data_IF_963900563043
#
_entry.id   IF_963900563043
#
_cell.length_a   1.000
_cell.length_b   1.000
_cell.length_c   1.000
_cell.angle_alpha   90.00
_cell.angle_beta   90.00
_cell.angle_gamma   90.00
#
_symmetry.space_group_name_H-M   'P 1'
#
loop_
_entity.id
_entity.type
_entity.pdbx_description
1 polymer ?
#
# COMPACT_ATOMS: atom_id res chain seq x y z
N UNK A 1 77.09 2.85 -34.23
CA UNK A 1 76.24 2.02 -34.44
C UNK A 1 75.00 2.44 -33.89
N UNK A 2 74.17 2.54 -34.44
CA UNK A 2 72.46 2.92 -34.43
C UNK A 2 71.80 4.33 -33.03
N UNK A 3 71.69 5.18 -34.10
CA UNK A 3 70.43 5.96 -33.35
C UNK A 3 69.32 5.52 -32.83
N UNK A 4 68.55 6.16 -31.88
CA UNK A 4 67.34 6.54 -32.23
C UNK A 4 66.36 6.68 -30.60
N UNK A 5 66.96 7.78 -29.85
CA UNK A 5 65.50 8.96 -29.68
C UNK A 5 64.50 8.11 -28.90
N UNK A 6 64.22 8.57 -27.82
CA UNK A 6 63.07 8.28 -27.02
C UNK A 6 62.02 9.90 -26.57
N UNK A 7 61.18 9.86 -27.51
CA UNK A 7 59.58 11.00 -27.24
C UNK A 7 59.50 11.27 -26.09
N UNK A 8 59.60 12.47 -25.88
CA UNK A 8 58.48 12.76 -24.51
C UNK A 8 56.71 12.45 -24.76
N UNK A 9 55.87 12.14 -24.08
CA UNK A 9 55.01 12.09 -24.37
C UNK A 9 54.18 12.10 -22.89
N UNK A 10 53.48 12.66 -22.56
CA UNK A 10 52.62 13.46 -21.46
C UNK A 10 51.81 12.61 -21.42
N UNK A 11 51.29 11.60 -20.32
CA UNK A 11 49.93 11.08 -19.78
C UNK A 11 49.06 11.71 -20.11
N UNK A 12 48.27 12.43 -20.14
CA UNK A 12 46.78 12.77 -19.72
C UNK A 12 46.27 11.72 -18.86
N UNK A 13 45.84 12.29 -17.45
CA UNK A 13 44.90 11.68 -16.69
C UNK A 13 43.49 11.36 -17.63
N UNK A 14 43.07 10.40 -18.37
CA UNK A 14 41.50 10.49 -18.48
C UNK A 14 40.73 10.01 -17.27
N UNK A 15 39.98 10.34 -16.69
CA UNK A 15 39.08 9.95 -15.30
C UNK A 15 38.34 9.00 -16.05
N UNK A 16 38.08 7.84 -16.10
CA UNK A 16 36.86 7.08 -16.38
C UNK A 16 35.84 7.64 -15.83
N UNK A 17 34.70 7.97 -16.04
CA UNK A 17 33.62 8.87 -16.07
C UNK A 17 32.55 7.77 -15.64
N UNK A 18 32.65 6.89 -14.89
CA UNK A 18 31.34 6.04 -14.33
C UNK A 18 30.04 6.07 -14.79
N UNK A 19 29.69 5.43 -15.62
CA UNK A 19 28.22 6.27 -15.52
C UNK A 19 27.43 5.23 -14.93
N UNK A 20 27.08 5.77 -13.66
CA UNK A 20 26.55 5.53 -12.72
C UNK A 20 25.06 5.45 -13.41
N UNK A 21 24.22 5.04 -14.01
CA UNK A 21 22.56 5.04 -14.36
C UNK A 21 22.37 5.12 -13.25
N UNK A 22 21.92 6.42 -13.12
CA UNK A 22 21.03 7.43 -12.09
C UNK A 22 19.68 6.90 -12.61
N UNK A 23 19.58 5.62 -12.65
CA UNK A 23 17.59 5.90 -12.88
C UNK A 23 16.54 5.64 -11.61
N UNK A 24 17.09 6.88 -10.56
CA UNK A 24 16.45 6.91 -9.52
C UNK A 24 16.11 8.42 -9.63
N UNK A 25 15.06 8.90 -9.48
CA UNK A 25 14.49 10.38 -9.71
C UNK A 25 14.10 10.56 -10.74
N UNK A 26 12.64 10.03 -11.56
CA UNK A 26 11.73 10.25 -12.34
C UNK A 26 10.74 9.70 -11.67
N UNK A 27 10.57 9.58 -10.57
CA UNK A 27 9.04 8.55 -9.52
C UNK A 27 8.60 10.00 -9.30
N UNK A 28 9.29 11.45 -9.31
CA UNK A 28 8.39 12.06 -7.90
C UNK A 28 8.02 13.45 -8.66
N UNK A 29 7.70 13.40 -9.95
CA UNK A 29 6.61 14.41 -10.37
C UNK A 29 5.69 13.70 -11.17
N UNK A 30 4.76 12.45 -10.86
CA UNK A 30 3.53 11.83 -11.50
C UNK A 30 2.96 12.27 -10.54
N UNK A 31 1.54 13.17 -10.45
CA UNK A 31 1.04 13.69 -9.34
C UNK A 31 -0.15 12.03 -9.02
N UNK A 32 0.03 11.76 -8.18
CA UNK A 32 -0.44 11.01 -7.61
C UNK A 32 -1.65 10.36 -7.76
N UNK A 33 -2.12 10.12 -8.27
CA UNK A 33 -3.80 9.58 -8.17
C UNK A 33 -4.20 9.31 -7.07
N UNK A 34 -5.39 9.74 -6.42
CA UNK A 34 -5.89 9.73 -4.98
C UNK A 34 -6.76 8.37 -5.08
N UNK A 35 -6.62 7.43 -4.95
CA UNK A 35 -7.58 6.06 -5.07
C UNK A 35 -9.22 6.91 -4.37
N UNK A 36 -10.05 5.82 -4.61
CA UNK A 36 -11.48 6.05 -3.78
C UNK A 36 -11.12 6.15 -2.32
N UNK A 37 -11.89 7.28 -2.07
CA UNK A 37 -11.70 7.55 -0.24
C UNK A 37 -12.38 6.14 0.40
N UNK A 38 -11.96 5.80 1.67
CA UNK A 38 -13.03 5.32 2.59
C UNK A 38 -12.87 5.46 3.73
N UNK A 39 -14.21 6.43 4.41
CA UNK A 39 -14.47 7.05 5.41
C UNK A 39 -14.74 6.55 6.16
N UNK A 40 -15.97 5.16 6.31
CA UNK A 40 -16.20 4.36 7.01
C UNK A 40 -16.44 2.69 7.00
N UNK A 41 -16.20 1.90 7.69
CA UNK A 41 -15.92 0.60 7.38
C UNK A 41 -16.88 0.06 6.28
N UNK A 42 -17.91 0.39 5.94
CA UNK A 42 -18.86 -0.02 4.96
C UNK A 42 -18.38 0.41 3.48
N UNK A 43 -17.52 1.69 3.23
CA UNK A 43 -17.77 2.17 2.24
C UNK A 43 -16.02 1.20 1.97
N UNK A 44 -15.20 1.49 3.13
CA UNK A 44 -13.62 0.23 3.03
C UNK A 44 -14.17 -0.64 2.52
N UNK A 45 -14.89 -1.97 3.03
CA UNK A 45 -15.02 -3.32 2.94
C UNK A 45 -15.74 -3.57 1.87
N UNK A 46 -16.96 -2.14 0.91
CA UNK A 46 -17.47 -2.03 -0.32
C UNK A 46 -15.88 -1.71 -1.16
N UNK A 47 -15.23 -1.32 -1.24
CA UNK A 47 -13.98 -0.40 -2.49
C UNK A 47 -13.02 -1.88 -1.86
N UNK A 48 -12.64 -2.68 -0.76
CA UNK A 48 -11.83 -3.70 -0.93
C UNK A 48 -12.36 -4.77 -1.45
N UNK A 49 -13.77 -5.56 -1.60
CA UNK A 49 -14.46 -6.30 -1.65
C UNK A 49 -14.40 -6.25 -3.50
N UNK A 50 -14.82 -5.23 -4.23
CA UNK A 50 -15.23 -4.87 -5.20
C UNK A 50 -13.86 -4.53 -5.98
N UNK A 51 -12.88 -3.98 -5.50
CA UNK A 51 -11.20 -3.91 -6.04
C UNK A 51 -10.73 -5.35 -6.23
N UNK A 52 -11.12 -6.14 -5.21
CA UNK A 52 -10.32 -7.67 -5.29
C UNK A 52 -10.67 -8.04 -6.25
N UNK A 53 -12.15 -8.30 -6.87
CA UNK A 53 -12.50 -8.67 -7.93
C UNK A 53 -12.22 -8.13 -9.14
N UNK A 54 -11.90 -6.84 -9.20
CA UNK A 54 -11.31 -6.17 -10.33
C UNK A 54 -9.62 -6.89 -10.62
N UNK A 55 -9.30 -6.62 -9.29
CA UNK A 55 -7.94 -7.01 -9.12
C UNK A 55 -7.52 -8.41 -10.11
N UNK A 56 -8.71 -10.00 -9.54
CA UNK A 56 -8.27 -11.25 -9.79
C UNK A 56 -8.47 -11.37 -11.26
N UNK A 57 -9.79 -10.63 -12.06
CA UNK A 57 -10.07 -10.41 -13.20
C UNK A 57 -9.30 -10.17 -14.09
N UNK A 58 -8.15 -8.73 -13.81
CA UNK A 58 -7.06 -8.21 -14.50
C UNK A 58 -6.08 -8.72 -14.57
N UNK A 59 -5.77 -9.86 -13.55
CA UNK A 59 -5.07 -11.07 -13.23
C UNK A 59 -5.01 -12.40 -13.99
N UNK A 60 -6.41 -12.66 -14.06
CA UNK A 60 -6.33 -14.15 -14.82
C UNK A 60 -6.14 -13.82 -16.54
N UNK A 61 -5.50 -12.50 -16.90
CA UNK A 61 -4.45 -12.59 -17.72
C UNK A 61 -3.22 -13.06 -17.65
N UNK A 62 -2.63 -13.98 -19.08
CA UNK A 62 -1.34 -14.55 -19.14
C UNK A 62 -0.68 -13.31 -19.23
N UNK A 63 -0.26 -11.94 -19.79
CA UNK A 63 0.27 -10.76 -19.96
C UNK A 63 -0.67 -9.87 -19.84
N UNK A 64 0.24 -8.57 -18.88
CA UNK A 64 -0.70 -7.41 -18.56
C UNK A 64 0.70 -6.26 -19.50
N UNK A 65 -0.79 -5.59 -20.69
CA UNK A 65 0.10 -4.36 -21.68
C UNK A 65 0.37 -3.34 -19.96
N UNK A 66 1.02 -2.38 -20.19
CA UNK A 66 1.18 -1.14 -20.18
C UNK A 66 0.07 -0.58 -19.25
N UNK A 67 -0.46 -0.27 -20.53
CA UNK A 67 -1.99 0.09 -20.29
C UNK A 67 -3.01 -0.12 -18.81
N UNK A 68 -3.17 -1.77 -18.68
CA UNK A 68 -3.32 -2.27 -17.45
C UNK A 68 -2.31 -2.71 -16.45
N UNK A 69 -0.85 -2.58 -16.12
CA UNK A 69 -0.37 -1.84 -15.02
C UNK A 69 -0.29 -0.58 -14.95
N UNK A 70 -0.94 0.40 -15.68
CA UNK A 70 -1.36 1.62 -15.32
C UNK A 70 -2.70 2.01 -14.37
N UNK A 71 -3.52 1.02 -14.74
CA UNK A 71 -4.84 0.60 -14.44
C UNK A 71 -4.59 -0.20 -12.59
N UNK A 72 -3.66 -1.12 -13.01
CA UNK A 72 -3.64 -1.57 -11.73
C UNK A 72 -2.68 -1.14 -10.81
N UNK A 73 -2.11 0.10 -10.82
CA UNK A 73 -1.36 1.04 -9.97
C UNK A 73 -2.84 1.96 -9.39
N UNK A 74 -3.73 2.43 -10.44
CA UNK A 74 -4.60 3.35 -9.65
C UNK A 74 -5.51 2.36 -9.20
N UNK A 75 -6.09 1.33 -9.12
CA UNK A 75 -6.62 -0.04 -8.29
C UNK A 75 -6.56 -0.14 -7.00
N UNK A 76 -4.59 0.34 -7.16
CA UNK A 76 -4.00 -0.29 -5.91
C UNK A 76 -4.37 1.06 -4.48
N UNK A 77 -4.30 1.96 -4.87
CA UNK A 77 -4.77 2.81 -4.58
C UNK A 77 -6.03 3.00 -3.38
N UNK A 78 -6.82 2.65 -4.09
CA UNK A 78 -8.13 2.21 -3.50
C UNK A 78 -8.21 1.00 -2.56
N UNK A 79 -7.70 -0.07 -2.94
CA UNK A 79 -7.42 -1.09 -2.32
C UNK A 79 -6.56 -0.97 -0.73
N UNK A 80 -5.83 -0.07 -0.97
CA UNK A 80 -4.52 0.76 0.60
C UNK A 80 -5.48 1.37 0.99
N UNK A 81 -6.53 2.59 0.46
CA UNK A 81 -7.43 3.13 1.58
C UNK A 81 -8.10 2.41 2.04
N UNK A 82 -8.93 1.65 1.43
CA UNK A 82 -9.82 0.30 1.96
C UNK A 82 -8.95 -0.33 2.97
N UNK A 83 -7.70 -0.59 2.75
CA UNK A 83 -6.99 -1.73 3.88
C UNK A 83 -7.00 -0.60 5.34
N UNK A 84 -6.33 0.34 4.89
CA UNK A 84 -6.32 1.71 6.19
C UNK A 84 -7.01 1.72 7.18
N UNK A 85 -8.27 1.79 6.41
CA UNK A 85 -9.63 2.28 7.05
C UNK A 85 -10.21 0.90 7.86
N UNK A 86 -9.80 -0.64 7.24
CA UNK A 86 -10.06 -1.75 7.98
C UNK A 86 -9.72 -2.06 8.89
N UNK A 87 -8.05 -1.45 8.98
CA UNK A 87 -7.24 -1.89 9.91
C UNK A 87 -7.61 -0.73 11.27
N UNK A 88 -7.95 0.24 10.76
CA UNK A 88 -8.26 1.26 12.42
C UNK A 88 -9.87 0.84 12.83
N UNK A 89 -10.38 0.71 11.92
CA UNK A 89 -11.52 0.01 12.45
C UNK A 89 -11.50 -1.20 13.11
N UNK A 90 -10.43 -2.16 12.89
CA UNK A 90 -10.08 -3.39 14.12
C UNK A 90 -9.87 -3.11 14.83
N UNK A 91 -8.80 -2.38 14.68
CA UNK A 91 -8.21 -1.95 16.36
C UNK A 91 -9.38 -1.11 17.37
N UNK A 92 -10.59 -0.03 16.58
CA UNK A 92 -11.17 0.17 17.63
C UNK A 92 -12.31 -1.13 17.80
N UNK A 93 -12.88 -1.86 16.69
CA UNK A 93 -12.93 -3.40 17.69
C UNK A 93 -12.78 -4.20 18.44
N UNK A 94 -11.26 -4.12 18.48
CA UNK A 94 -10.84 -4.97 19.25
C UNK A 94 -10.36 -4.64 20.88
N UNK A 95 -10.79 -2.73 20.98
CA UNK A 95 -10.34 -1.89 22.39
C UNK A 95 -12.24 -2.37 22.90
N UNK A 96 -13.24 -2.09 21.87
CA UNK A 96 -14.71 -2.35 22.57
C UNK A 96 -14.61 -4.18 22.73
N UNK A 97 -14.19 -5.22 21.97
CA UNK A 97 -14.08 -6.31 22.59
C UNK A 97 -13.43 -6.56 23.63
N UNK A 98 -12.51 -5.79 23.83
CA UNK A 98 -12.22 -5.97 25.39
C UNK A 98 -12.84 -5.63 26.43
N UNK A 99 -13.05 -4.37 26.46
CA UNK A 99 -14.11 -3.74 27.38
C UNK A 99 -15.39 -4.39 27.62
N UNK A 100 -15.89 -5.70 26.59
CA UNK A 100 -16.58 -6.57 27.13
C UNK A 100 -16.55 -7.54 27.78
N UNK A 101 -14.96 -8.30 27.39
CA UNK A 101 -14.43 -9.09 28.27
C UNK A 101 -14.03 -8.41 29.44
N UNK A 102 -13.42 -7.28 30.18
CA UNK A 102 -13.25 -7.10 31.30
C UNK A 102 -14.53 -6.23 32.01
N UNK A 103 -15.27 -5.83 31.13
CA UNK A 103 -16.83 -5.92 32.28
C UNK A 103 -17.60 -7.01 32.28
N UNK A 104 -17.25 -8.62 31.68
CA UNK A 104 -17.83 -9.88 32.40
C UNK A 104 -16.80 -9.94 33.75
N UNK A 105 -15.85 -10.20 33.72
CA UNK A 105 -14.75 -10.33 34.53
C UNK A 105 -15.88 -9.20 35.88
N UNK A 106 -15.57 -8.22 36.03
CA UNK A 106 -16.19 -7.39 37.04
C UNK A 106 -18.07 -7.46 37.17
N UNK A 107 -18.64 -8.62 36.31
CA UNK A 107 -20.34 -8.42 36.35
C UNK A 107 -20.99 -7.01 36.16
N UNK A 108 -20.10 -5.99 35.17
CA UNK A 108 -20.57 -4.66 35.06
C UNK A 108 -21.45 -5.15 33.81
N UNK A 109 -22.84 -5.25 34.08
CA UNK A 109 -23.69 -5.56 32.71
C UNK A 109 -23.75 -4.67 31.54
N UNK A 110 -23.56 -3.36 32.23
CA UNK A 110 -24.11 -1.83 31.27
C UNK A 110 -22.49 -1.65 30.32
N UNK A 111 -21.11 -2.30 31.01
CA UNK A 111 -20.20 -2.05 30.02
C UNK A 111 -20.27 -3.32 29.15
N UNK A 112 -20.69 -4.24 29.58
CA UNK A 112 -21.07 -5.77 28.41
C UNK A 112 -21.95 -4.91 27.52
N UNK A 113 -23.24 -4.24 27.94
CA UNK A 113 -24.05 -4.67 26.60
C UNK A 113 -23.46 -3.35 25.63
N UNK A 114 -23.27 -1.54 26.77
CA UNK A 114 -22.75 -1.02 25.56
C UNK A 114 -21.74 -1.55 24.28
N UNK A 115 -20.57 -2.01 25.09
CA UNK A 115 -19.82 -2.13 24.23
C UNK A 115 -19.66 -3.41 23.15
N UNK A 116 -20.55 -4.34 23.90
CA UNK A 116 -21.23 -5.29 22.78
C UNK A 116 -21.97 -4.93 21.57
N UNK A 117 -22.38 -4.30 21.91
CA UNK A 117 -23.32 -3.02 20.75
C UNK A 117 -22.12 -2.62 19.61
N UNK A 118 -21.49 -1.84 20.42
CA UNK A 118 -20.27 -1.35 19.14
C UNK A 118 -19.53 -2.35 18.13
N UNK A 119 -19.15 -2.93 19.37
CA UNK A 119 -18.68 -4.41 18.48
C UNK A 119 -19.33 -5.00 17.21
N UNK A 120 -20.34 -5.41 17.80
CA UNK A 120 -21.13 -6.41 16.66
C UNK A 120 -21.99 -5.05 15.76
N UNK A 121 -21.63 -4.32 15.85
CA UNK A 121 -22.01 -3.39 14.21
C UNK A 121 -21.29 -3.42 13.56
N UNK A 122 -20.06 -3.33 14.00
CA UNK A 122 -18.53 -2.81 13.01
C UNK A 122 -18.14 -4.81 12.32
N UNK A 123 -18.60 -5.63 13.40
CA UNK A 123 -18.25 -6.87 13.15
C UNK A 123 -19.51 -6.74 12.09
N UNK A 124 -20.31 -6.79 11.57
CA UNK A 124 -21.40 -7.26 10.97
C UNK A 124 -20.65 -6.86 9.63
N UNK A 125 -20.86 -5.59 9.54
CA UNK A 125 -19.40 -5.34 8.40
C UNK A 125 -18.57 -5.91 7.82
N UNK A 126 -17.91 -6.14 8.84
CA UNK A 126 -16.47 -7.06 8.45
C UNK A 126 -16.78 -7.84 7.87
N UNK A 127 -17.82 -8.84 8.39
CA UNK A 127 -17.87 -10.30 7.96
C UNK A 127 -19.10 -10.74 6.48
N UNK A 128 -19.72 -9.88 6.27
CA UNK A 128 -20.24 -9.43 5.34
C UNK A 128 -19.89 -10.01 3.67
#
# INVERSE_FOLDING_TARGET
MKRIAFLMLAGLISSGVAMANDHEEAHDRAEHFEGKPAETMEEAVANFSEGNQQLAEMLASDELTNEQMGELHMLTYTLENALLKIDEEVKSMAVSLEEVHLGSETLDQERVATNGVDYLEVARTLAE
#
